data_IF_584029294436
#
_entry.id   IF_584029294436
#
_cell.length_a   1.000
_cell.length_b   1.000
_cell.length_c   1.000
_cell.angle_alpha   90.00
_cell.angle_beta   90.00
_cell.angle_gamma   90.00
#
_symmetry.space_group_name_H-M   'P 1'
#
loop_
_entity.id
_entity.type
_entity.pdbx_description
1 polymer ?
#
# COMPACT_ATOMS: atom_id res chain seq x y z
N UNK A 1 17.26 7.61 3.46
CA UNK A 1 17.58 7.47 2.11
C UNK A 1 16.83 8.71 1.49
N UNK A 2 16.75 9.92 0.78
CA UNK A 2 16.21 10.71 -0.08
C UNK A 2 15.96 10.42 -1.21
N UNK A 3 15.15 10.25 -2.67
CA UNK A 3 15.40 10.15 -4.11
C UNK A 3 13.98 10.90 -4.30
N UNK A 4 14.44 11.46 -5.61
CA UNK A 4 13.62 12.16 -6.69
C UNK A 4 13.83 12.15 -7.71
N UNK A 5 12.88 11.64 -8.64
CA UNK A 5 13.06 11.66 -9.91
C UNK A 5 11.54 11.30 -10.76
N UNK A 6 11.48 11.69 -11.60
CA UNK A 6 9.93 11.79 -12.46
C UNK A 6 9.21 10.33 -12.82
N UNK A 7 10.28 9.08 -12.86
CA UNK A 7 10.27 7.92 -12.86
C UNK A 7 11.16 7.03 -12.64
N UNK A 8 10.52 5.71 -11.51
CA UNK A 8 11.50 4.74 -11.25
C UNK A 8 11.10 3.74 -11.74
N UNK A 9 12.40 2.75 -12.08
CA UNK A 9 12.15 1.23 -12.50
C UNK A 9 12.51 0.71 -11.36
N UNK A 10 12.00 -0.18 -10.69
CA UNK A 10 12.61 -1.28 -9.33
C UNK A 10 11.72 -2.73 -9.85
N UNK A 11 11.90 -2.78 -10.88
CA UNK A 11 11.38 -4.40 -11.29
C UNK A 11 12.41 -5.11 -11.12
N UNK A 12 12.15 -6.19 -10.17
CA UNK A 12 13.25 -7.04 -10.08
C UNK A 12 14.39 -6.81 -9.23
N UNK A 13 14.74 -5.59 -8.90
CA UNK A 13 15.38 -4.92 -8.30
C UNK A 13 14.99 -4.65 -6.56
N UNK A 14 16.08 -4.66 -5.82
CA UNK A 14 15.98 -3.77 -4.20
C UNK A 14 16.68 -2.20 -3.94
N UNK A 15 15.72 -1.92 -3.39
CA UNK A 15 15.95 -0.35 -2.92
C UNK A 15 15.67 -0.46 -1.43
N UNK A 16 16.55 -0.51 -0.86
CA UNK A 16 16.67 -0.54 0.49
C UNK A 16 17.53 0.46 1.83
N UNK A 17 16.84 0.62 2.72
CA UNK A 17 17.70 1.28 3.97
C UNK A 17 17.23 1.01 4.80
N UNK A 18 18.84 0.88 5.93
CA UNK A 18 19.28 0.31 6.87
C UNK A 18 18.03 1.23 7.97
N UNK A 19 17.53 2.77 7.82
CA UNK A 19 17.09 3.38 8.38
C UNK A 19 15.45 3.73 7.38
N UNK A 20 15.36 5.25 7.72
CA UNK A 20 14.78 6.40 7.38
C UNK A 20 14.86 5.45 5.66
N UNK A 21 13.48 5.57 5.12
CA UNK A 21 13.60 5.76 3.47
C UNK A 21 12.51 6.57 2.97
N UNK A 22 12.56 7.73 2.30
CA UNK A 22 11.51 8.65 1.95
C UNK A 22 12.42 8.45 0.24
N UNK A 23 10.96 8.74 -0.55
CA UNK A 23 10.85 8.61 -2.12
C UNK A 23 10.05 9.47 -2.27
N UNK A 24 9.83 10.58 -3.08
CA UNK A 24 8.94 11.08 -4.21
C UNK A 24 9.60 10.67 -5.52
N UNK A 25 7.89 10.32 -5.88
CA UNK A 25 8.68 9.42 -7.42
C UNK A 25 7.30 10.08 -8.51
N UNK A 26 7.40 10.64 -9.72
CA UNK A 26 6.40 10.41 -10.50
C UNK A 26 5.61 9.06 -10.73
N UNK A 27 6.11 8.27 -11.47
CA UNK A 27 6.15 7.08 -11.88
C UNK A 27 6.49 5.79 -10.87
N UNK A 28 6.64 4.65 -10.06
CA UNK A 28 6.89 4.04 -9.84
C UNK A 28 6.69 2.43 -10.19
N UNK A 29 7.16 2.12 -10.55
CA UNK A 29 7.43 0.38 -11.25
C UNK A 29 8.25 -0.39 -10.13
N UNK A 30 7.27 -0.99 -9.52
CA UNK A 30 8.03 -2.18 -8.01
C UNK A 30 7.41 -3.63 -8.58
N UNK A 31 7.21 -3.74 -9.58
CA UNK A 31 6.37 -4.47 -10.09
C UNK A 31 7.61 -6.17 -10.37
N UNK A 32 7.06 -7.31 -10.59
CA UNK A 32 8.03 -8.47 -10.90
C UNK A 32 8.13 -8.56 -9.46
N UNK A 33 9.75 -8.71 -9.50
CA UNK A 33 10.71 -8.93 -7.74
C UNK A 33 10.94 -8.02 -7.41
N UNK A 34 10.23 -6.87 -7.63
CA UNK A 34 10.55 -5.48 -7.04
C UNK A 34 10.11 -5.33 -5.46
N UNK A 35 11.81 -4.51 -5.22
CA UNK A 35 11.86 -4.28 -3.33
C UNK A 35 12.13 -3.29 -2.86
N UNK A 36 11.03 -2.12 -2.35
CA UNK A 36 10.93 -1.62 -1.28
C UNK A 36 11.28 -1.07 0.05
N UNK A 37 12.21 -1.57 0.75
CA UNK A 37 12.32 -1.71 2.25
C UNK A 37 13.20 -0.49 3.16
N UNK A 38 12.59 0.05 4.21
CA UNK A 38 12.96 0.20 4.99
C UNK A 38 13.27 -0.17 6.32
N UNK A 39 14.50 -0.71 6.97
CA UNK A 39 14.63 -0.56 8.06
C UNK A 39 13.91 0.26 9.64
N UNK A 40 13.38 1.43 9.23
CA UNK A 40 12.98 2.46 9.60
C UNK A 40 11.74 2.72 9.19
N UNK A 41 11.15 4.26 9.22
CA UNK A 41 9.91 4.20 8.83
C UNK A 41 10.53 4.58 6.98
N UNK A 42 9.03 4.36 6.43
CA UNK A 42 9.31 4.47 5.13
C UNK A 42 7.98 5.50 4.45
N UNK A 43 8.39 6.52 3.77
CA UNK A 43 7.38 7.35 3.26
C UNK A 43 7.67 7.59 1.78
N UNK A 44 6.48 7.27 1.19
CA UNK A 44 6.11 7.08 -0.51
C UNK A 44 5.36 8.64 -0.96
N UNK A 45 6.10 8.75 -1.80
CA UNK A 45 5.03 10.14 -2.03
C UNK A 45 5.18 9.91 -3.95
N UNK A 46 4.40 9.38 -4.76
CA UNK A 46 4.46 8.95 -5.83
C UNK A 46 2.78 9.53 -6.88
N UNK A 47 2.82 10.05 -7.90
CA UNK A 47 1.63 9.88 -9.16
C UNK A 47 0.89 8.36 -8.71
N UNK A 48 2.01 7.51 -9.18
CA UNK A 48 1.30 6.12 -9.65
C UNK A 48 2.24 4.67 -8.66
N UNK A 49 1.77 3.80 -8.00
CA UNK A 49 2.83 2.88 -7.45
C UNK A 49 2.17 1.57 -8.72
N UNK A 50 3.47 1.05 -8.88
CA UNK A 50 2.94 -0.36 -9.71
C UNK A 50 3.66 -1.17 -8.85
N UNK A 51 3.21 -2.06 -8.23
CA UNK A 51 3.49 -3.14 -7.14
C UNK A 51 3.20 -4.50 -7.39
N UNK A 52 2.28 -4.52 -8.29
CA UNK A 52 2.41 -6.04 -8.97
C UNK A 52 2.79 -7.42 -9.05
N UNK A 53 2.63 -8.35 -9.70
CA UNK A 53 3.68 -9.95 -9.88
C UNK A 53 4.55 -10.31 -9.18
N UNK A 54 4.33 -10.18 -7.21
CA UNK A 54 5.20 -10.46 -6.46
C UNK A 54 6.04 -8.69 -5.96
N UNK A 55 5.92 -7.76 -6.43
CA UNK A 55 6.23 -6.79 -5.93
C UNK A 55 5.82 -6.62 -4.02
N UNK A 56 7.06 -6.07 -3.64
CA UNK A 56 7.23 -5.77 -2.22
C UNK A 56 7.32 -4.12 -1.69
N UNK A 57 6.67 -3.59 -0.67
CA UNK A 57 7.05 -2.67 -0.06
C UNK A 57 6.84 -2.72 1.39
N UNK A 58 7.91 -2.80 2.13
CA UNK A 58 7.68 -2.86 3.38
C UNK A 58 8.58 -2.07 4.35
N UNK A 59 8.07 -1.57 5.85
CA UNK A 59 8.66 -1.09 6.68
C UNK A 59 8.85 -1.23 7.93
N UNK A 60 9.86 -1.43 8.88
CA UNK A 60 10.03 -1.74 9.90
C UNK A 60 9.25 -1.27 10.95
N UNK A 61 9.30 -0.31 10.97
CA UNK A 61 8.58 0.62 11.54
C UNK A 61 6.98 1.63 10.76
N UNK A 62 7.00 2.59 10.55
CA UNK A 62 5.44 2.92 10.36
C UNK A 62 5.83 2.79 8.75
N UNK A 63 4.91 2.48 7.75
CA UNK A 63 4.89 3.03 6.28
C UNK A 63 3.67 3.52 5.69
N UNK A 64 3.93 5.12 4.91
CA UNK A 64 2.77 6.20 4.67
C UNK A 64 3.00 6.05 2.81
N UNK A 65 2.14 6.28 2.11
CA UNK A 65 1.95 5.48 1.29
C UNK A 65 1.16 6.79 0.77
N UNK A 66 1.69 8.13 0.32
CA UNK A 66 0.84 9.08 -0.47
C UNK A 66 0.52 9.21 -1.76
N UNK A 67 0.06 8.27 -2.90
CA UNK A 67 -0.03 8.16 -4.37
C UNK A 67 -1.52 8.38 -4.94
N UNK A 68 -1.31 8.69 -6.21
CA UNK A 68 -2.18 9.03 -7.25
C UNK A 68 -3.01 7.47 -7.36
N UNK A 69 -2.49 6.64 -7.50
CA UNK A 69 -2.99 5.41 -8.06
C UNK A 69 -2.25 3.87 -7.21
N UNK A 70 -2.36 2.76 -6.48
CA UNK A 70 -1.74 2.09 -6.62
C UNK A 70 -2.56 1.07 -6.96
N UNK A 71 -1.31 -0.29 -7.80
CA UNK A 71 -1.48 -1.34 -8.20
C UNK A 71 -1.22 -2.27 -7.27
N UNK A 72 -1.62 -2.83 -6.26
CA UNK A 72 -1.05 -4.17 -5.73
C UNK A 72 -1.68 -5.01 -5.93
N UNK A 73 -1.57 -5.92 -7.13
CA UNK A 73 -2.50 -6.51 -7.12
C UNK A 73 -1.36 -8.48 -8.11
N UNK A 74 -2.18 -9.12 -7.89
CA UNK A 74 -0.93 -10.58 -8.54
C UNK A 74 -0.05 -10.69 -7.76
N UNK A 75 -0.35 -11.03 -6.44
CA UNK A 75 0.66 -11.19 -5.26
C UNK A 75 1.44 -10.39 -5.02
N UNK A 76 0.99 -8.45 -5.21
CA UNK A 76 1.75 -7.85 -4.55
C UNK A 76 1.75 -7.61 -3.35
N UNK A 77 2.36 -6.92 -2.24
CA UNK A 77 2.55 -7.01 -1.16
C UNK A 77 2.70 -5.35 -0.43
N UNK A 78 2.03 -4.95 0.22
CA UNK A 78 2.51 -3.69 1.32
C UNK A 78 2.01 -4.33 3.04
N UNK A 79 3.24 -4.06 2.97
CA UNK A 79 3.44 -4.32 4.75
C UNK A 79 4.37 -3.49 5.73
N UNK A 80 3.51 -2.98 6.62
CA UNK A 80 4.22 -2.21 7.90
C UNK A 80 4.03 -3.19 9.50
N UNK A 81 4.95 -2.96 10.09
CA UNK A 81 5.33 -3.87 11.17
C UNK A 81 4.68 -2.82 11.89
N UNK A 82 4.65 -1.57 12.40
CA UNK A 82 3.69 -0.68 12.93
C UNK A 82 2.53 -0.42 12.60
N UNK A 83 2.32 0.52 12.02
CA UNK A 83 1.10 1.36 11.31
C UNK A 83 1.38 1.52 9.54
N UNK A 84 0.36 1.31 9.06
CA UNK A 84 0.15 1.49 7.69
C UNK A 84 -1.09 2.54 7.31
N UNK A 85 -0.24 3.49 6.53
CA UNK A 85 -1.15 4.83 5.51
C UNK A 85 -1.00 4.58 4.47
N UNK A 86 -2.40 4.77 3.77
CA UNK A 86 -2.55 4.63 2.58
C UNK A 86 -3.52 5.94 2.35
N UNK A 87 -3.11 6.87 1.56
CA UNK A 87 -3.39 7.96 1.30
C UNK A 87 -3.34 8.09 -0.43
N UNK A 88 -4.37 7.27 -0.86
CA UNK A 88 -4.49 7.42 -2.33
C UNK A 88 -6.08 8.42 -2.52
N UNK A 89 -5.58 9.22 -3.59
CA UNK A 89 -6.44 10.28 -4.34
C UNK A 89 -7.30 9.56 -5.27
N UNK A 90 -6.91 8.36 -6.00
CA UNK A 90 -7.55 7.74 -7.17
C UNK A 90 -8.02 5.97 -6.62
N UNK A 91 -7.85 5.30 -7.53
CA UNK A 91 -7.86 4.14 -7.55
C UNK A 91 -6.97 3.13 -6.05
N UNK A 92 -7.44 2.68 -5.51
CA UNK A 92 -6.78 1.43 -4.84
C UNK A 92 -7.23 0.25 -5.73
N UNK A 93 -6.08 -0.52 -5.86
CA UNK A 93 -6.65 -1.63 -6.57
C UNK A 93 -5.61 -2.80 -5.80
N UNK A 94 -6.28 -3.50 -5.27
CA UNK A 94 -5.28 -4.44 -4.36
C UNK A 94 -5.86 -5.59 -4.39
N UNK A 95 -6.73 -6.53 -5.48
CA UNK A 95 -6.93 -7.41 -6.33
C UNK A 95 -5.93 -8.79 -6.51
N UNK A 96 -6.10 -9.48 -5.61
CA UNK A 96 -5.18 -11.07 -5.56
C UNK A 96 -3.70 -10.15 -4.97
N UNK A 97 -3.77 -8.74 -4.01
CA UNK A 97 -3.08 -8.65 -3.38
C UNK A 97 -2.74 -8.47 -1.74
N UNK A 98 -1.92 -8.08 -1.45
CA UNK A 98 -1.84 -8.09 0.49
C UNK A 98 -2.07 -6.24 1.30
N UNK A 99 -2.46 -5.91 1.59
CA UNK A 99 -2.20 -4.90 2.44
C UNK A 99 -2.19 -5.19 3.97
N UNK A 100 -0.67 -5.10 4.63
CA UNK A 100 -0.81 -5.70 5.85
C UNK A 100 -0.35 -4.65 7.20
N UNK A 101 -0.90 -4.52 7.95
CA UNK A 101 -0.32 -3.58 9.36
C UNK A 101 -0.62 -4.81 10.77
N UNK A 102 0.68 -4.74 11.11
CA UNK A 102 0.86 -5.58 12.33
C UNK A 102 -0.04 -4.64 13.57
N UNK A 103 0.00 -3.07 13.35
CA UNK A 103 -0.95 -2.12 13.76
C UNK A 103 -2.21 -1.52 13.72
N UNK A 104 -2.04 -0.03 13.70
CA UNK A 104 -3.39 0.71 13.36
C UNK A 104 -2.88 0.29 11.73
N UNK A 105 -4.29 0.41 11.00
CA UNK A 105 -4.57 0.39 9.57
C UNK A 105 -5.58 1.61 9.12
N UNK A 106 -5.13 3.01 8.09
CA UNK A 106 -5.64 3.63 7.85
C UNK A 106 -5.43 4.23 6.80
N UNK A 107 -6.53 4.03 5.66
CA UNK A 107 -6.75 4.61 4.34
C UNK A 107 -7.60 4.82 3.63
N UNK A 108 -7.39 6.06 2.71
CA UNK A 108 -8.10 7.14 1.84
C UNK A 108 -7.97 6.48 0.48
N UNK A 109 -9.03 6.63 -0.10
CA UNK A 109 -9.44 6.35 -1.58
C UNK A 109 -10.50 6.54 -2.17
N UNK A 110 -10.05 6.65 -3.58
CA UNK A 110 -11.88 7.46 -4.40
C UNK A 110 -12.46 6.02 -4.53
N UNK A 111 -11.62 4.98 -5.14
CA UNK A 111 -12.57 3.76 -5.01
C UNK A 111 -11.20 2.49 -4.18
N UNK A 112 -11.84 1.61 -4.09
CA UNK A 112 -11.17 0.86 -3.29
C UNK A 112 -11.55 -0.93 -4.10
N UNK A 113 -10.41 -1.88 -4.76
CA UNK A 113 -10.65 -3.14 -5.51
C UNK A 113 -9.99 -4.03 -4.44
N UNK A 114 -10.78 -5.31 -3.97
CA UNK A 114 -9.97 -6.66 -3.32
C UNK A 114 -10.58 -7.50 -3.48
N UNK A 115 -11.16 -7.76 -4.57
CA UNK A 115 -11.23 -9.01 -5.45
C UNK A 115 -10.05 -10.54 -5.18
N UNK A 116 -10.81 -11.05 -4.70
CA UNK A 116 -9.92 -12.23 -3.78
C UNK A 116 -8.04 -11.82 -3.19
N UNK A 117 -8.80 -10.52 -2.30
CA UNK A 117 -7.49 -9.71 -2.54
C UNK A 117 -7.52 -9.52 0.01
N UNK A 118 -6.41 -9.33 0.34
CA UNK A 118 -6.65 -9.20 1.71
C UNK A 118 -6.02 -8.09 2.14
N UNK A 119 -6.26 -7.54 3.03
CA UNK A 119 -6.14 -5.80 3.92
C UNK A 119 -6.50 -6.35 5.13
N UNK A 120 -5.77 -6.51 5.94
CA UNK A 120 -5.32 -6.67 7.52
C UNK A 120 -4.72 -5.42 8.39
N UNK A 121 -5.07 -5.97 9.39
CA UNK A 121 -4.56 -5.12 10.90
C UNK A 121 -4.57 -5.89 12.21
N UNK A 122 -3.53 -6.04 12.96
CA UNK A 122 -3.41 -6.11 14.39
C UNK A 122 -4.33 -5.31 15.20
N UNK A 123 -4.60 -3.88 14.83
CA UNK A 123 -5.03 -2.73 15.50
C UNK A 123 -6.08 -2.97 14.85
N UNK A 124 -6.46 -1.12 15.28
CA UNK A 124 -7.72 -0.26 14.69
C UNK A 124 -7.85 -0.11 13.12
N UNK A 125 -8.54 -0.30 12.05
CA UNK A 125 -8.20 -0.36 10.92
C UNK A 125 -9.72 0.89 10.54
N UNK A 126 -9.68 1.86 10.16
CA UNK A 126 -10.14 3.21 9.66
C UNK A 126 -10.14 3.10 7.74
N UNK A 127 -11.03 2.79 7.41
CA UNK A 127 -11.13 2.84 5.75
C UNK A 127 -12.11 3.91 5.36
N UNK A 128 -11.95 4.87 4.24
CA UNK A 128 -12.48 5.76 4.01
C UNK A 128 -12.54 5.71 2.48
N UNK A 129 -13.85 5.57 2.25
CA UNK A 129 -13.49 5.11 0.66
C UNK A 129 -14.52 6.20 -0.01
N UNK A 130 -14.29 6.90 -1.06
CA UNK A 130 -15.78 8.04 -1.63
C UNK A 130 -16.39 7.77 -2.56
N UNK A 131 -16.12 6.59 -3.37
CA UNK A 131 -16.89 5.82 -3.73
C UNK A 131 -17.06 4.38 -3.57
N UNK A 132 -17.25 3.14 -4.61
CA UNK A 132 -17.21 1.58 -4.29
C UNK A 132 -16.35 0.99 -3.88
N UNK A 133 -16.23 0.21 -3.08
CA UNK A 133 -15.77 -0.76 -2.08
C UNK A 133 -15.80 -2.31 -2.69
N UNK A 134 -15.09 -2.75 -3.61
CA UNK A 134 -15.67 -4.10 -4.40
C UNK A 134 -14.44 -4.79 -3.70
N UNK A 135 -15.09 -5.71 -2.55
CA UNK A 135 -14.62 -6.74 -2.02
C UNK A 135 -14.79 -8.23 -2.20
N UNK A 136 -14.90 -8.92 -3.56
CA UNK A 136 -15.46 -9.76 -3.96
C UNK A 136 -14.44 -10.96 -3.96
N UNK A 137 -14.79 -12.10 -2.91
CA UNK A 137 -13.55 -13.57 -2.27
C UNK A 137 -12.77 -12.70 -1.76
N UNK A 138 -12.32 -11.65 -1.46
CA UNK A 138 -11.33 -10.72 -0.55
C UNK A 138 -11.60 -10.58 0.50
N UNK A 139 -10.82 -10.13 1.57
CA UNK A 139 -11.29 -10.02 3.11
C UNK A 139 -10.52 -8.30 3.86
N UNK A 140 -11.51 -8.46 4.25
CA UNK A 140 -11.14 -6.50 5.08
C UNK A 140 -11.27 -7.11 6.25
N UNK A 141 -9.83 -7.22 7.06
CA UNK A 141 -10.01 -7.46 8.58
C UNK A 141 -9.32 -6.76 9.83
N UNK A 142 -9.53 -6.58 10.84
CA UNK A 142 -9.23 -6.01 12.03
C UNK A 142 -9.32 -6.87 13.21
N UNK A 143 -8.13 -6.86 14.26
CA UNK A 143 -8.17 -7.82 15.65
C UNK A 143 -8.82 -6.88 16.33
N UNK A 144 -9.14 -5.31 16.06
CA UNK A 144 -9.74 -4.54 16.74
C UNK A 144 -10.77 -3.93 16.03
N UNK A 145 -11.42 -2.77 16.09
CA UNK A 145 -12.43 -2.21 15.73
C UNK A 145 -11.77 -1.95 13.93
N UNK A 146 -12.98 -2.17 13.21
CA UNK A 146 -12.98 -1.74 11.65
C UNK A 146 -14.27 -0.40 11.50
N UNK A 147 -13.71 0.29 10.97
CA UNK A 147 -14.46 1.54 10.53
C UNK A 147 -14.66 1.41 9.15
N UNK A 148 -15.36 1.27 8.34
CA UNK A 148 -15.44 1.92 6.94
C UNK A 148 -16.44 2.83 6.47
N UNK A 149 -16.17 3.37 5.74
CA UNK A 149 -17.13 4.33 5.17
C UNK A 149 -17.19 4.22 3.66
N UNK A 150 -17.73 3.85 2.96
CA UNK A 150 -17.71 4.52 1.57
C UNK A 150 -19.33 4.57 1.08
N UNK A 151 -19.29 4.71 -0.29
CA UNK A 151 -20.65 5.32 -0.93
C UNK A 151 -21.53 4.18 -1.18
N UNK A 152 -20.89 2.70 -1.66
CA UNK A 152 -21.09 1.62 -1.69
C UNK A 152 -20.29 0.45 -1.77
N UNK A 153 -20.66 -0.67 -1.37
CA UNK A 153 -20.05 -1.97 -1.27
C UNK A 153 -20.67 -2.99 -2.24
#
# INVERSE_FOLDING_TARGET
VELSTATLDNRNAELSSLGELTATVGQFDNSGKGRLLANGALLLNADSLNNQSAGAVSGQQSVQLNVGQLINTGSGSVYAKNSLGLKVTGVLNNDQGTLRSDSTLALSAASLGNTAGSITSSGNSSLTVDGAVVNRGGQILSDATLTLTSASL
#
